data_IF_239320426342
#
_entry.id   IF_239320426342
#
_cell.length_a   1.000
_cell.length_b   1.000
_cell.length_c   1.000
_cell.angle_alpha   90.00
_cell.angle_beta   90.00
_cell.angle_gamma   90.00
#
_symmetry.space_group_name_H-M   'P 1'
#
loop_
_entity.id
_entity.type
_entity.pdbx_description
1 polymer ?
#
# COMPACT_ATOMS: atom_id res chain seq x y z
N UNK A 1 27.99 5.64 2.91
CA UNK A 1 27.42 5.80 4.38
C UNK A 1 26.64 4.68 4.42
N UNK A 2 26.90 3.62 5.37
CA UNK A 2 25.72 2.93 5.42
C UNK A 2 24.55 3.31 5.60
N UNK A 3 23.11 2.99 5.09
CA UNK A 3 21.61 3.32 4.61
C UNK A 3 21.23 2.55 5.08
N UNK A 4 20.38 2.42 6.45
CA UNK A 4 19.22 2.07 7.29
C UNK A 4 18.20 1.19 5.64
N UNK A 5 17.84 0.16 5.37
CA UNK A 5 16.83 -0.23 4.62
C UNK A 5 15.77 0.74 4.80
N UNK A 6 15.44 -0.07 6.41
CA UNK A 6 13.62 0.46 7.16
C UNK A 6 13.55 1.91 6.63
N UNK A 7 14.84 2.79 7.21
CA UNK A 7 14.56 3.97 7.06
C UNK A 7 14.30 4.73 5.88
N UNK A 8 14.87 3.96 4.70
CA UNK A 8 14.78 4.70 3.37
C UNK A 8 13.49 4.24 2.49
N UNK A 9 12.92 3.01 3.34
CA UNK A 9 11.59 2.40 2.69
C UNK A 9 10.11 3.58 3.49
N UNK A 10 10.55 3.61 4.44
CA UNK A 10 10.08 4.45 5.40
C UNK A 10 9.72 5.64 5.01
N UNK A 11 10.84 6.68 4.53
CA UNK A 11 10.76 8.07 3.46
C UNK A 11 9.81 7.56 2.12
N UNK A 12 9.54 6.23 1.82
CA UNK A 12 9.26 6.47 0.71
C UNK A 12 7.51 5.77 0.72
N UNK A 13 6.95 5.81 1.84
CA UNK A 13 5.65 4.89 2.10
C UNK A 13 4.80 5.55 1.63
N UNK A 14 4.94 7.38 0.98
CA UNK A 14 3.84 8.21 0.79
C UNK A 14 3.60 7.44 -1.24
N UNK A 15 4.77 7.65 -1.42
CA UNK A 15 5.28 7.32 -2.99
C UNK A 15 5.06 5.90 -3.41
N UNK A 16 5.03 4.56 -2.32
CA UNK A 16 4.50 3.36 -2.49
C UNK A 16 2.82 3.42 -2.70
N UNK A 17 2.31 3.90 -1.80
CA UNK A 17 1.12 4.68 -1.59
C UNK A 17 0.40 5.09 -2.78
N UNK A 18 0.75 6.29 -3.43
CA UNK A 18 1.00 6.63 -4.58
C UNK A 18 0.38 5.57 -5.65
N UNK A 19 1.59 5.06 -5.88
CA UNK A 19 2.11 4.03 -6.84
C UNK A 19 0.90 2.63 -6.92
N UNK A 20 0.62 2.25 -5.06
CA UNK A 20 -0.46 1.23 -5.60
C UNK A 20 -2.17 1.64 -5.33
N UNK A 21 -2.27 2.81 -4.89
CA UNK A 21 -3.43 3.42 -5.65
C UNK A 21 -3.90 3.55 -6.57
N UNK A 22 -3.11 3.10 -8.04
CA UNK A 22 -3.02 2.86 -9.12
C UNK A 22 -3.27 1.46 -9.93
N UNK A 23 -3.08 0.64 -8.73
CA UNK A 23 -2.88 -0.90 -9.35
C UNK A 23 -4.45 -1.68 -9.27
N UNK A 24 -4.33 -2.51 -10.30
CA UNK A 24 -5.75 -2.67 -10.61
C UNK A 24 -6.12 -2.99 -9.15
N UNK A 25 -5.86 -3.81 -8.91
CA UNK A 25 -6.38 -4.36 -7.27
C UNK A 25 -7.03 -3.53 -5.85
N UNK A 26 -6.30 -2.43 -6.19
CA UNK A 26 -6.78 -1.00 -4.89
C UNK A 26 -7.73 -0.38 -6.07
N UNK A 27 -7.26 -0.29 -7.44
CA UNK A 27 -8.60 0.59 -8.40
C UNK A 27 -10.21 0.02 -8.13
N UNK A 28 -10.31 -1.14 -7.85
CA UNK A 28 -11.58 -2.30 -8.23
C UNK A 28 -12.15 -2.15 -6.60
N UNK A 29 -11.70 -1.48 -5.28
CA UNK A 29 -12.34 -1.33 -4.35
C UNK A 29 -13.49 -0.47 -4.34
N UNK A 30 -13.22 0.55 -5.18
CA UNK A 30 -14.39 1.42 -5.03
C UNK A 30 -15.04 1.25 -6.48
N UNK A 31 -16.68 1.88 -6.00
CA UNK A 31 -17.49 1.41 -7.65
C UNK A 31 -17.05 2.22 -8.53
N UNK A 32 -17.10 2.28 -9.68
CA UNK A 32 -16.63 3.39 -10.84
C UNK A 32 -17.30 4.44 -11.00
N UNK A 33 -18.57 4.86 -10.36
CA UNK A 33 -18.90 5.90 -10.05
C UNK A 33 -19.06 6.16 -8.89
N UNK A 34 -18.17 6.23 -7.91
CA UNK A 34 -17.88 6.62 -6.38
C UNK A 34 -17.02 7.94 -6.82
N UNK A 35 -17.29 9.03 -6.22
CA UNK A 35 -16.32 9.96 -6.08
C UNK A 35 -15.49 9.94 -5.01
N UNK A 36 -15.69 8.81 -4.26
CA UNK A 36 -14.43 8.80 -3.20
C UNK A 36 -13.51 8.42 -3.23
N UNK A 37 -12.42 8.64 -2.33
CA UNK A 37 -11.24 8.62 -2.64
C UNK A 37 -10.36 6.96 -1.58
N UNK A 38 -9.88 6.45 -1.76
CA UNK A 38 -9.05 5.65 -0.50
C UNK A 38 -7.64 6.87 -0.43
N UNK A 39 -7.53 6.77 1.13
CA UNK A 39 -6.49 7.36 1.78
C UNK A 39 -5.35 6.84 2.64
N UNK A 40 -4.34 7.08 2.79
CA UNK A 40 -3.57 6.23 3.99
C UNK A 40 -3.89 6.80 5.26
N UNK A 41 -4.27 5.61 5.89
CA UNK A 41 -4.46 6.07 7.38
C UNK A 41 -3.28 5.50 8.53
N UNK A 42 -2.36 4.16 8.30
CA UNK A 42 -1.52 3.94 8.47
C UNK A 42 -0.57 3.02 7.48
N UNK A 43 0.69 3.30 8.04
CA UNK A 43 1.32 1.96 7.41
C UNK A 43 2.62 1.26 8.38
N UNK A 44 2.80 -0.14 8.30
CA UNK A 44 3.89 -1.21 8.45
C UNK A 44 4.47 -1.45 7.98
N UNK A 45 6.27 -1.18 8.27
CA UNK A 45 6.54 -1.83 7.64
C UNK A 45 7.41 -3.20 8.23
N UNK A 46 6.70 -4.05 7.21
CA UNK A 46 7.65 -6.05 7.58
C UNK A 46 8.77 -6.06 7.41
N UNK A 47 9.23 -6.11 6.69
CA UNK A 47 10.94 -6.32 6.19
C UNK A 47 11.26 -5.12 5.11
N UNK A 48 12.54 -4.38 5.12
CA UNK A 48 12.97 -4.14 4.08
C UNK A 48 14.75 -4.57 4.17
N UNK A 49 15.41 -5.23 3.18
CA UNK A 49 16.69 -6.10 3.05
C UNK A 49 17.08 -5.34 1.86
N UNK A 50 18.64 -4.93 2.03
CA UNK A 50 19.71 -4.84 0.80
C UNK A 50 19.92 -6.13 0.39
N UNK A 51 19.75 -5.93 -0.89
CA UNK A 51 20.41 -7.24 -1.92
C UNK A 51 21.94 -7.16 -2.22
N UNK A 52 22.54 -8.03 -2.38
CA UNK A 52 23.67 -7.89 -3.14
C UNK A 52 23.77 -6.92 -4.48
N UNK A 53 22.79 -6.30 -4.99
CA UNK A 53 23.26 -5.82 -6.27
C UNK A 53 22.72 -4.11 -5.93
N UNK A 54 22.66 -3.70 -4.81
CA UNK A 54 22.53 -2.56 -4.20
C UNK A 54 20.70 -2.05 -4.05
N UNK A 55 19.56 -3.19 -4.24
CA UNK A 55 18.32 -2.87 -4.09
C UNK A 55 17.94 -3.07 -2.67
N UNK A 56 17.02 -2.18 -2.17
CA UNK A 56 16.03 -3.00 -1.46
C UNK A 56 15.19 -3.77 -1.77
N UNK A 57 14.74 -4.75 -1.78
CA UNK A 57 13.80 -5.89 -1.17
C UNK A 57 12.81 -5.48 0.02
N UNK A 58 11.73 -4.93 -0.25
CA UNK A 58 10.36 -4.28 0.48
C UNK A 58 9.15 -5.20 0.53
N UNK A 59 8.76 -5.05 1.69
CA UNK A 59 7.82 -5.24 1.82
C UNK A 59 6.51 -4.41 3.11
N UNK A 60 5.61 -4.13 3.20
CA UNK A 60 4.81 -3.08 3.69
C UNK A 60 3.19 -3.60 3.97
N UNK A 61 2.52 -3.40 4.61
CA UNK A 61 1.28 -3.43 4.97
C UNK A 61 0.53 -1.84 5.18
N UNK A 62 -0.30 -1.45 4.12
CA UNK A 62 -0.78 0.04 4.14
C UNK A 62 -2.08 -0.39 4.64
N UNK A 63 -2.89 0.56 5.34
CA UNK A 63 -3.93 0.35 5.84
C UNK A 63 -5.06 2.00 4.77
N UNK A 64 -5.61 1.20 3.93
CA UNK A 64 -6.54 2.73 3.43
C UNK A 64 -7.68 2.60 3.95
N UNK A 65 -8.26 3.85 3.96
CA UNK A 65 -10.01 4.43 4.23
C UNK A 65 -10.28 4.61 3.19
N UNK A 66 -11.63 3.97 3.35
CA UNK A 66 -12.46 4.62 2.49
C UNK A 66 -13.38 5.86 3.43
N UNK A 67 -13.38 6.50 3.57
CA UNK A 67 -14.17 8.01 4.85
C UNK A 67 -15.69 7.76 4.34
N UNK A 68 -15.88 7.82 3.00
CA UNK A 68 -17.51 8.20 2.88
C UNK A 68 -18.29 6.70 3.49
N UNK A 69 -17.64 5.91 3.14
CA UNK A 69 -17.86 4.11 2.92
C UNK A 69 -18.02 4.21 4.70
N UNK A 70 -17.03 4.26 5.30
CA UNK A 70 -16.73 3.96 6.44
C UNK A 70 -16.19 2.46 6.92
N UNK A 71 -15.52 2.35 5.39
CA UNK A 71 -14.61 1.08 5.42
C UNK A 71 -12.74 1.18 5.52
N UNK A 72 -12.08 0.13 5.67
CA UNK A 72 -10.90 -0.21 5.65
C UNK A 72 -10.78 -1.26 4.55
N UNK A 73 -9.11 -1.12 4.31
CA UNK A 73 -8.33 -1.82 3.16
C UNK A 73 -7.18 -2.13 3.99
N UNK A 74 -6.61 -3.52 4.44
CA UNK A 74 -5.35 -4.04 4.70
C UNK A 74 -4.92 -4.09 2.80
N UNK A 75 -3.68 -3.46 2.87
CA UNK A 75 -3.03 -3.73 1.40
C UNK A 75 -2.07 -3.82 1.91
N UNK A 76 -1.56 -5.11 1.49
CA UNK A 76 -0.28 -5.86 1.29
C UNK A 76 0.71 -5.34 0.25
N UNK A 77 1.82 -4.87 -0.24
CA UNK A 77 2.81 -4.32 -1.10
C UNK A 77 3.75 -5.28 -0.83
N UNK A 78 4.32 -5.98 -2.02
CA UNK A 78 6.00 -6.46 -1.55
C UNK A 78 6.56 -5.38 -3.16
N UNK A 79 7.98 -4.83 -2.99
CA UNK A 79 8.59 -4.83 -4.26
C UNK A 79 10.25 -4.05 -4.02
N UNK A 80 10.68 -3.26 -4.85
CA UNK A 80 12.31 -3.33 -4.84
C UNK A 80 12.51 -1.57 -5.05
N UNK A 81 13.29 -1.41 -4.45
CA UNK A 81 13.17 0.04 -4.19
C UNK A 81 15.05 0.00 -4.69
N UNK A 82 15.48 0.69 -5.13
CA UNK A 82 17.33 1.31 -6.03
C UNK A 82 17.49 2.62 -5.93
N UNK A 83 18.93 2.39 -5.73
CA UNK A 83 19.36 3.92 -5.79
C UNK A 83 19.68 4.74 -6.69
N UNK A 84 19.18 5.68 -7.41
CA UNK A 84 19.25 6.40 -8.90
C UNK A 84 19.47 7.35 -8.36
N UNK A 85 21.43 7.78 -7.98
CA UNK A 85 21.47 9.21 -8.08
C UNK A 85 21.03 10.37 -7.97
N UNK A 86 20.94 11.44 -7.19
CA UNK A 86 21.27 11.42 -5.96
C UNK A 86 20.10 11.06 -4.94
N UNK A 87 19.01 10.00 -5.12
CA UNK A 87 18.07 9.70 -4.75
C UNK A 87 17.70 8.22 -4.45
N UNK A 88 16.73 7.50 -3.76
CA UNK A 88 15.99 6.39 -3.74
C UNK A 88 15.29 6.21 -4.22
N UNK A 89 14.04 5.66 -5.16
CA UNK A 89 12.88 5.03 -5.95
C UNK A 89 12.57 3.82 -5.84
N UNK A 90 11.65 3.92 -6.06
CA UNK A 90 10.86 2.49 -6.36
C UNK A 90 10.90 2.29 -7.83
N UNK A 91 11.32 0.88 -8.28
CA UNK A 91 11.85 0.55 -9.38
C UNK A 91 10.52 -0.30 -9.84
N UNK A 92 9.98 -1.08 -9.07
CA UNK A 92 9.14 -2.08 -9.21
C UNK A 92 8.36 -2.14 -8.22
N UNK A 93 7.13 -2.73 -8.47
CA UNK A 93 5.98 -3.36 -7.44
C UNK A 93 5.48 -4.72 -7.70
N UNK A 94 6.38 -5.41 -7.09
CA UNK A 94 5.85 -7.01 -7.26
C UNK A 94 4.71 -7.68 -7.19
N UNK A 95 3.92 -7.36 -5.99
CA UNK A 95 3.03 -8.03 -5.38
C UNK A 95 1.97 -7.18 -4.94
N UNK A 96 0.56 -7.13 -5.14
CA UNK A 96 -0.34 -6.29 -4.10
C UNK A 96 -1.58 -6.95 -3.84
N UNK A 97 -1.70 -7.24 -2.86
CA UNK A 97 -2.98 -7.99 -2.08
C UNK A 97 -3.79 -7.10 -1.37
N UNK A 98 -4.69 -7.54 -1.53
CA UNK A 98 -5.85 -6.74 -0.49
C UNK A 98 -6.77 -7.18 0.02
N UNK A 99 -7.22 -7.37 1.38
CA UNK A 99 -7.73 -7.80 2.77
C UNK A 99 -8.89 -6.69 2.81
N UNK A 100 -10.22 -6.96 2.43
CA UNK A 100 -11.10 -5.23 3.37
C UNK A 100 -11.26 -6.19 4.73
N UNK A 101 -10.72 -5.46 5.65
CA UNK A 101 -11.02 -5.45 6.96
C UNK A 101 -12.14 -5.45 7.63
N UNK A 102 -13.15 -4.61 6.85
CA UNK A 102 -14.28 -3.90 7.13
C UNK A 102 -15.20 -4.68 6.35
N UNK A 103 -15.49 -5.80 5.76
CA UNK A 103 -16.69 -5.92 4.78
C UNK A 103 -18.18 -5.57 5.79
N UNK A 104 -18.60 -3.90 6.12
CA UNK A 104 -19.12 -3.66 6.74
C UNK A 104 -20.61 -4.42 7.03
N UNK A 105 -20.83 -4.22 8.16
CA UNK A 105 -22.06 -4.98 9.05
C UNK A 105 -23.15 -5.24 8.13
N UNK A 106 -23.23 -6.76 8.16
CA UNK A 106 -24.08 -7.35 7.46
C UNK A 106 -25.45 -6.85 7.96
N UNK A 107 -25.91 -5.52 8.06
CA UNK A 107 -26.92 -5.39 8.81
C UNK A 107 -28.13 -4.65 7.92
N UNK A 108 -28.60 -5.87 6.52
CA UNK A 108 -29.36 -5.14 5.53
C UNK A 108 -30.58 -6.87 5.75
N UNK A 109 -31.29 -5.89 7.10
CA UNK A 109 -32.54 -6.37 7.55
C UNK A 109 -33.70 -7.01 5.75
N UNK A 110 -34.57 -7.81 6.05
CA UNK A 110 -34.78 -8.27 4.52
C UNK A 110 -35.26 -10.17 4.43
N UNK A 111 -35.77 -10.78 5.56
CA UNK A 111 -36.54 -11.91 5.55
C UNK A 111 -37.57 -11.40 6.72
N UNK A 112 -39.19 -11.36 5.68
CA UNK A 112 -40.13 -11.43 6.27
C UNK A 112 -40.88 -12.42 7.09
#
# INVERSE_FOLDING_TARGET
MIVNPSDVIDDLIQRITSIVLRTYEVEQLLPHDSAERLSLASHELISAVSTDTGHIEFSCELLLKAEERRSSFLVKVQGRAAYETPMWRINEIDDVVVDPQDRGDSGFAGLN
#
